data_IF_364620385452
#
_entry.id   IF_364620385452
#
_cell.length_a   1.000
_cell.length_b   1.000
_cell.length_c   1.000
_cell.angle_alpha   90.00
_cell.angle_beta   90.00
_cell.angle_gamma   90.00
#
_symmetry.space_group_name_H-M   'P 1'
#
loop_
_entity.id
_entity.type
_entity.pdbx_description
1 polymer ?
#
# COMPACT_ATOMS: atom_id res chain seq x y z
N UNK A 1 6.69 -11.74 7.54
CA UNK A 1 5.13 -11.89 8.41
C UNK A 1 4.40 -11.95 7.67
N UNK A 2 3.80 -12.31 7.47
CA UNK A 2 2.34 -12.43 6.57
C UNK A 2 1.04 -11.25 7.14
N UNK A 3 1.28 -10.64 6.16
CA UNK A 3 0.06 -9.81 6.85
C UNK A 3 -1.60 -9.89 6.37
N UNK A 4 -2.53 -9.69 7.44
CA UNK A 4 -3.37 -10.00 7.31
C UNK A 4 -4.56 -9.16 7.20
N UNK A 5 -4.94 -8.83 6.04
CA UNK A 5 -5.98 -8.06 5.77
C UNK A 5 -7.37 -8.48 5.64
N UNK A 6 -8.56 -8.27 5.70
CA UNK A 6 -10.09 -8.35 5.39
C UNK A 6 -10.24 -8.57 4.13
N UNK A 7 -10.80 -10.41 3.70
CA UNK A 7 -10.98 -10.15 2.26
C UNK A 7 -12.00 -9.65 1.55
N UNK A 8 -13.31 -9.07 2.24
CA UNK A 8 -13.74 -7.29 1.75
C UNK A 8 -13.16 -6.21 1.05
N UNK A 9 -11.68 -6.40 1.84
CA UNK A 9 -10.89 -4.73 1.24
C UNK A 9 -10.38 -5.60 0.15
N UNK A 10 -9.97 -6.66 0.22
CA UNK A 10 -9.22 -7.48 -0.74
C UNK A 10 -9.73 -7.37 -1.94
N UNK A 11 -11.28 -7.57 -1.83
CA UNK A 11 -11.83 -8.16 -2.88
C UNK A 11 -12.48 -6.81 -3.70
N UNK A 12 -12.29 -5.44 -2.84
CA UNK A 12 -12.72 -4.62 -3.46
C UNK A 12 -11.73 -3.64 -3.88
N UNK A 13 -10.59 -4.00 -3.59
CA UNK A 13 -9.19 -3.88 -4.09
C UNK A 13 -9.01 -4.52 -5.20
N UNK A 14 -9.07 -3.67 -6.80
CA UNK A 14 -8.61 -4.36 -7.95
C UNK A 14 -6.80 -3.85 -8.05
N UNK A 15 -6.59 -5.00 -7.60
CA UNK A 15 -4.68 -4.72 -7.65
C UNK A 15 -4.20 -5.98 -8.58
N UNK A 16 -3.83 -5.28 -9.37
CA UNK A 16 -2.67 -5.83 -10.63
C UNK A 16 -1.59 -6.74 -10.27
N UNK A 17 -0.84 -6.54 -9.35
CA UNK A 17 0.15 -7.02 -8.39
C UNK A 17 -0.35 -8.19 -7.62
N UNK A 18 -0.97 -9.04 -7.49
CA UNK A 18 -1.87 -9.98 -7.13
C UNK A 18 -1.28 -10.01 -5.80
N UNK A 19 -1.56 -8.53 -4.85
CA UNK A 19 -1.36 -8.35 -3.19
C UNK A 19 0.23 -8.95 -2.91
N UNK A 20 1.18 -8.49 -3.90
CA UNK A 20 2.42 -8.93 -3.59
C UNK A 20 2.86 -8.10 -1.76
N UNK A 21 2.31 -7.15 -1.45
CA UNK A 21 2.44 -6.69 -0.60
C UNK A 21 2.17 -7.45 1.09
N UNK A 22 1.01 -8.37 1.24
CA UNK A 22 0.65 -9.07 1.82
C UNK A 22 1.68 -10.65 1.72
N UNK A 23 2.09 -10.44 0.39
CA UNK A 23 2.74 -12.53 0.50
C UNK A 23 4.00 -12.17 1.48
N UNK A 24 4.52 -13.08 1.91
CA UNK A 24 5.75 -13.08 2.51
C UNK A 24 7.31 -13.07 1.88
N UNK A 25 8.50 -12.26 1.77
CA UNK A 25 8.96 -11.90 1.05
C UNK A 25 9.55 -10.74 0.65
N UNK A 26 10.82 -10.82 -0.03
CA UNK A 26 11.14 -9.81 -0.32
C UNK A 26 10.31 -8.67 -2.04
N UNK A 27 9.43 -8.26 -1.99
CA UNK A 27 8.47 -8.26 -3.11
C UNK A 27 8.49 -6.86 -2.90
N UNK A 28 8.98 -6.38 -4.46
CA UNK A 28 9.40 -4.90 -4.80
C UNK A 28 7.64 -3.70 -3.91
N UNK A 29 6.74 -4.52 -3.90
CA UNK A 29 5.67 -3.89 -3.35
C UNK A 29 6.07 -3.91 -1.60
N UNK A 30 6.96 -4.51 -1.04
CA UNK A 30 6.79 -4.42 0.32
C UNK A 30 7.62 -3.32 0.70
N UNK A 31 8.40 -2.48 -0.14
CA UNK A 31 9.45 -1.80 0.28
C UNK A 31 9.10 -0.33 -0.04
N UNK A 32 7.59 -0.48 0.69
CA UNK A 32 6.87 0.94 0.37
C UNK A 32 6.94 1.69 1.86
N UNK A 33 8.07 2.43 2.49
CA UNK A 33 7.77 3.13 3.44
C UNK A 33 7.33 4.43 3.66
N UNK A 34 6.41 4.41 4.96
CA UNK A 34 5.52 5.22 4.83
C UNK A 34 6.00 6.58 5.90
N UNK A 35 5.79 7.58 4.64
CA UNK A 35 6.68 9.05 5.45
C UNK A 35 6.08 9.57 5.97
N UNK A 36 4.18 10.18 5.81
CA UNK A 36 3.35 10.71 6.50
C UNK A 36 2.18 9.87 6.54
N UNK A 37 1.38 10.02 7.25
CA UNK A 37 -0.26 9.56 6.91
C UNK A 37 -1.16 11.05 7.08
N UNK A 38 -1.74 11.17 5.97
CA UNK A 38 -2.48 12.41 6.00
C UNK A 38 -3.99 11.71 6.34
N UNK A 39 -4.77 12.59 7.15
CA UNK A 39 -6.05 12.43 7.55
C UNK A 39 -6.95 11.31 6.30
N UNK A 40 -7.43 10.75 6.85
CA UNK A 40 -8.48 10.11 5.84
C UNK A 40 -8.06 8.76 5.16
N UNK A 41 -7.79 8.12 4.22
CA UNK A 41 -7.39 7.17 3.07
C UNK A 41 -6.26 7.89 2.31
N UNK A 42 -5.38 8.11 2.41
CA UNK A 42 -4.08 8.87 1.91
C UNK A 42 -2.74 8.53 2.69
N UNK A 43 -2.09 7.48 2.50
CA UNK A 43 -0.62 7.51 2.69
C UNK A 43 0.61 8.37 2.21
N UNK A 44 1.60 9.31 2.37
CA UNK A 44 2.40 9.27 1.79
C UNK A 44 3.84 8.16 1.68
N UNK A 45 3.91 7.86 0.61
CA UNK A 45 4.74 6.82 0.77
C UNK A 45 6.52 6.93 -0.27
N UNK A 46 6.86 6.26 0.20
CA UNK A 46 8.17 6.44 -0.61
C UNK A 46 8.17 4.73 -1.07
N UNK A 47 7.59 4.46 -2.40
CA UNK A 47 7.83 3.45 -3.27
C UNK A 47 8.30 3.59 -4.82
N UNK A 48 9.10 2.70 -4.79
CA UNK A 48 9.62 2.73 -6.34
C UNK A 48 9.08 2.01 -7.03
N UNK A 49 8.11 1.33 -6.82
CA UNK A 49 7.53 0.50 -7.77
C UNK A 49 6.24 1.12 -8.72
N UNK A 50 6.90 1.92 -10.04
CA UNK A 50 5.94 2.53 -11.04
C UNK A 50 4.81 1.83 -11.65
N UNK A 51 4.38 1.03 -11.40
CA UNK A 51 3.43 -0.08 -11.96
C UNK A 51 2.07 0.16 -11.43
N UNK A 52 2.15 0.35 -10.18
CA UNK A 52 1.02 0.30 -8.73
C UNK A 52 0.08 0.81 -9.13
N UNK A 53 -1.19 1.00 -9.56
CA UNK A 53 -2.50 2.06 -9.88
C UNK A 53 -2.79 2.48 -8.97
N UNK A 54 -2.60 1.95 -8.04
CA UNK A 54 -2.88 3.09 -6.60
C UNK A 54 -1.83 3.93 -5.96
N UNK A 55 -0.69 4.21 -6.97
CA UNK A 55 0.99 5.35 -6.57
C UNK A 55 0.33 6.09 -7.29
N UNK A 56 0.26 7.34 -6.69
CA UNK A 56 -0.23 8.94 -7.38
C UNK A 56 1.30 9.98 -7.40
N UNK A 57 1.22 10.40 -8.23
CA UNK A 57 2.11 11.70 -7.56
C UNK A 57 1.66 13.00 -7.45
N UNK A 58 2.25 13.39 -6.26
CA UNK A 58 1.41 14.51 -5.62
C UNK A 58 2.62 15.91 -5.44
N UNK A 59 2.60 16.60 -6.45
CA UNK A 59 4.00 17.72 -6.22
C UNK A 59 5.29 16.70 -6.42
N UNK A 60 6.41 17.21 -5.06
CA UNK A 60 7.96 16.46 -5.01
C UNK A 60 7.59 14.96 -4.46
N UNK A 61 6.26 14.50 -3.93
CA UNK A 61 6.21 13.20 -3.14
C UNK A 61 4.98 12.53 -3.65
N UNK A 62 5.39 10.84 -3.20
CA UNK A 62 4.39 9.90 -4.06
C UNK A 62 3.11 9.42 -2.61
N UNK A 63 2.09 9.27 -3.05
CA UNK A 63 1.28 8.98 -2.41
C UNK A 63 0.25 7.91 -2.36
N UNK A 64 -0.12 7.25 -1.40
CA UNK A 64 -0.74 5.33 -1.64
C UNK A 64 -2.52 5.70 -1.32
N UNK A 65 -3.09 5.89 -2.49
CA UNK A 65 -4.37 5.15 -1.87
C UNK A 65 -5.24 3.90 -1.85
N UNK A 66 -4.25 2.73 -1.86
CA UNK A 66 -4.51 1.22 -2.27
C UNK A 66 -5.26 1.11 -0.75
N UNK A 67 -6.34 0.91 -0.74
CA UNK A 67 -7.59 0.10 0.65
C UNK A 67 -6.59 -0.80 1.73
N UNK A 68 -6.18 -1.99 0.66
CA UNK A 68 -5.29 -2.63 1.10
C UNK A 68 -3.58 -2.64 1.78
N UNK A 69 -3.10 -1.32 1.07
CA UNK A 69 -2.03 -0.78 2.38
C UNK A 69 -2.31 -0.05 3.46
N UNK A 70 -3.47 1.14 2.82
CA UNK A 70 -4.41 1.79 4.03
C UNK A 70 -4.68 0.78 5.33
N UNK A 71 -4.93 -0.28 5.36
CA UNK A 71 -5.38 -1.87 5.81
C UNK A 71 -3.95 -2.33 6.79
N UNK A 72 -3.35 -2.54 6.00
CA UNK A 72 -2.08 -2.56 6.50
C UNK A 72 -1.00 -1.86 7.51
N UNK A 73 -1.09 -0.21 7.26
CA UNK A 73 -1.10 0.12 7.88
C UNK A 73 -1.87 0.89 9.31
N UNK A 74 -2.73 0.92 9.25
CA UNK A 74 -3.47 0.56 10.30
C UNK A 74 -3.55 -0.38 11.46
N UNK A 75 -3.37 -1.77 10.61
CA UNK A 75 -3.62 -2.48 11.84
C UNK A 75 -1.81 -2.88 12.13
N UNK A 76 -1.00 -2.53 11.25
CA UNK A 76 0.20 -2.83 11.53
C UNK A 76 1.31 -1.81 11.54
N UNK A 77 0.73 -0.56 11.46
CA UNK A 77 1.61 0.76 11.25
C UNK A 77 2.99 0.40 10.37
N UNK A 78 2.62 -0.01 9.64
CA UNK A 78 3.73 -0.13 8.46
C UNK A 78 3.05 -0.18 7.03
#
# INVERSE_FOLDING_TARGET
MKKVVDESIKRKTECSNDFCCLKDGKSSCLNVKIDRFLSGDTLFVNCHDESCEYRMIFGNSVICKCPTRLEIFRKYNL
#
